data_IF_229967320535
#
_entry.id   IF_229967320535
#
_cell.length_a   1.000
_cell.length_b   1.000
_cell.length_c   1.000
_cell.angle_alpha   90.00
_cell.angle_beta   90.00
_cell.angle_gamma   90.00
#
_symmetry.space_group_name_H-M   'P 1'
#
loop_
_entity.id
_entity.type
_entity.pdbx_description
1 polymer ?
#
# COMPACT_ATOMS: atom_id res chain seq x y z
N UNK A 1 14.08 -20.42 -22.82
CA UNK A 1 13.47 -19.39 -23.66
C UNK A 1 12.87 -20.51 -24.88
N UNK A 2 13.28 -21.29 -25.46
CA UNK A 2 13.19 -22.45 -26.23
C UNK A 2 11.40 -23.17 -25.89
N UNK A 3 11.16 -23.08 -24.46
CA UNK A 3 9.98 -23.75 -24.76
C UNK A 3 8.48 -22.59 -24.12
N UNK A 4 9.20 -21.32 -24.51
CA UNK A 4 8.07 -20.26 -24.92
C UNK A 4 7.65 -20.16 -26.23
N UNK A 5 8.39 -20.87 -27.08
CA UNK A 5 7.77 -20.45 -28.96
C UNK A 5 6.79 -20.46 -29.24
N UNK A 6 6.02 -21.49 -28.53
CA UNK A 6 4.58 -21.82 -28.87
C UNK A 6 3.45 -20.81 -28.47
N UNK A 7 3.56 -19.66 -27.38
CA UNK A 7 3.11 -18.76 -26.87
C UNK A 7 3.49 -17.33 -27.05
N UNK A 8 3.08 -16.74 -28.55
CA UNK A 8 2.43 -15.67 -29.05
C UNK A 8 3.53 -14.82 -28.33
N UNK A 9 3.43 -13.23 -28.23
CA UNK A 9 4.42 -12.47 -27.51
C UNK A 9 4.40 -12.90 -25.83
N UNK A 10 5.50 -12.89 -25.63
CA UNK A 10 5.99 -12.81 -23.74
C UNK A 10 6.54 -11.72 -23.38
N UNK A 11 6.28 -11.16 -22.61
CA UNK A 11 6.95 -10.17 -21.58
C UNK A 11 8.33 -10.24 -21.69
N UNK A 12 9.04 -9.62 -21.82
CA UNK A 12 10.73 -9.85 -21.25
C UNK A 12 10.88 -9.52 -19.30
N UNK A 13 11.35 -10.41 -18.51
CA UNK A 13 11.41 -10.24 -17.04
C UNK A 13 11.49 -8.74 -17.17
N UNK A 14 12.67 -8.37 -17.33
CA UNK A 14 13.38 -6.55 -16.99
C UNK A 14 12.37 -5.70 -17.66
N UNK A 15 11.90 -5.92 -18.60
CA UNK A 15 11.10 -4.86 -19.40
C UNK A 15 10.22 -5.11 -18.43
N UNK A 16 9.49 -5.99 -17.62
CA UNK A 16 8.31 -5.66 -16.41
C UNK A 16 8.66 -5.04 -15.60
N UNK A 17 10.04 -5.46 -14.92
CA UNK A 17 10.38 -4.68 -13.76
C UNK A 17 10.95 -3.25 -13.98
N UNK A 18 11.22 -3.48 -14.54
CA UNK A 18 11.81 -1.54 -15.43
C UNK A 18 11.00 -1.31 -15.51
N UNK A 19 9.82 -1.41 -16.50
CA UNK A 19 8.55 -0.33 -16.16
C UNK A 19 7.58 -0.50 -15.30
N UNK A 20 7.69 -0.93 -14.29
CA UNK A 20 6.76 -1.16 -12.99
C UNK A 20 7.46 -0.41 -12.01
N UNK A 21 9.18 0.06 -12.28
CA UNK A 21 9.73 0.70 -11.16
C UNK A 21 9.77 2.35 -11.77
N UNK A 22 10.21 2.48 -13.37
CA UNK A 22 9.95 3.92 -14.05
C UNK A 22 8.76 4.10 -13.93
N UNK A 23 7.53 3.43 -14.48
CA UNK A 23 6.42 4.33 -14.79
C UNK A 23 5.36 5.11 -13.67
N UNK A 24 5.64 4.82 -12.33
CA UNK A 24 5.08 5.43 -11.72
C UNK A 24 5.57 6.81 -11.24
N UNK A 25 7.59 7.23 -11.73
CA UNK A 25 7.78 8.59 -11.38
C UNK A 25 7.61 9.18 -12.51
N UNK A 26 7.31 8.55 -13.74
CA UNK A 26 7.22 9.32 -14.99
C UNK A 26 5.35 9.94 -14.69
N UNK A 27 4.21 9.35 -14.43
CA UNK A 27 3.66 9.41 -13.79
C UNK A 27 3.02 10.51 -12.97
N UNK A 28 4.17 10.64 -11.96
CA UNK A 28 4.34 11.39 -10.72
C UNK A 28 4.55 13.03 -11.40
N UNK A 29 5.61 13.00 -12.29
CA UNK A 29 6.10 13.89 -13.42
C UNK A 29 5.62 14.54 -13.78
N UNK A 30 4.47 13.97 -14.65
CA UNK A 30 3.56 14.02 -15.89
C UNK A 30 2.25 15.28 -14.83
N UNK A 31 2.34 14.21 -13.57
CA UNK A 31 0.87 15.14 -13.28
C UNK A 31 1.38 16.33 -12.04
N UNK A 32 2.85 17.27 -12.15
CA UNK A 32 3.09 17.52 -11.75
C UNK A 32 3.78 18.74 -12.96
N UNK A 33 3.94 18.10 -13.62
CA UNK A 33 3.50 19.48 -14.60
C UNK A 33 2.36 19.69 -15.53
N UNK A 34 1.22 18.92 -14.97
CA UNK A 34 0.00 18.83 -15.52
C UNK A 34 -0.57 20.13 -14.67
N UNK A 35 -0.62 19.99 -13.25
CA UNK A 35 -0.74 20.90 -12.36
C UNK A 35 0.12 22.11 -12.10
N UNK A 36 0.85 22.46 -12.66
CA UNK A 36 1.80 23.75 -13.14
C UNK A 36 0.91 24.03 -14.59
N UNK A 37 0.56 23.66 -15.35
CA UNK A 37 -0.31 24.23 -16.51
C UNK A 37 -2.02 24.47 -16.07
N UNK A 38 -2.28 24.69 -14.71
CA UNK A 38 -3.47 25.06 -14.18
C UNK A 38 -4.36 23.87 -14.91
N UNK A 39 -3.84 22.30 -14.30
CA UNK A 39 -5.00 21.37 -14.69
C UNK A 39 -5.74 21.53 -12.77
N UNK A 40 -6.96 21.61 -13.32
CA UNK A 40 -7.74 21.70 -12.13
C UNK A 40 -7.39 20.59 -11.12
N UNK A 41 -7.61 20.36 -9.98
CA UNK A 41 -6.83 18.85 -9.04
C UNK A 41 -8.23 18.82 -8.97
N UNK A 42 -8.90 16.99 -9.62
CA UNK A 42 -10.17 16.49 -9.43
C UNK A 42 -10.36 16.59 -7.83
N UNK A 43 -11.72 16.97 -7.61
CA UNK A 43 -12.11 16.84 -6.36
C UNK A 43 -12.13 15.48 -5.73
N UNK A 44 -11.60 15.39 -4.81
CA UNK A 44 -11.34 13.99 -4.18
C UNK A 44 -13.22 13.56 -3.73
N UNK A 45 -14.03 12.41 -4.67
CA UNK A 45 -15.08 12.16 -4.24
C UNK A 45 -14.83 10.99 -3.24
N UNK A 46 -15.37 11.44 -2.13
CA UNK A 46 -14.58 10.41 -1.06
C UNK A 46 -16.88 9.33 -0.77
N UNK A 47 -15.90 8.12 -0.71
CA UNK A 47 -17.12 7.16 -0.43
C UNK A 47 -17.39 7.49 0.79
N UNK A 48 -19.29 6.95 0.91
CA UNK A 48 -19.75 6.83 2.41
C UNK A 48 -18.90 5.77 3.49
N UNK A 49 -18.09 5.52 3.03
CA UNK A 49 -17.21 4.42 4.09
C UNK A 49 -16.16 4.93 4.57
N UNK A 50 -15.33 5.68 3.34
CA UNK A 50 -13.82 6.72 3.68
C UNK A 50 -14.95 8.09 4.59
N UNK A 51 -16.23 8.82 4.58
CA UNK A 51 -16.58 9.36 5.41
C UNK A 51 -16.81 9.29 6.71
N UNK A 52 -16.87 8.01 6.64
CA UNK A 52 -17.27 7.32 8.33
C UNK A 52 -16.28 6.92 8.68
N UNK A 53 -15.25 6.74 8.02
CA UNK A 53 -13.20 6.16 8.81
C UNK A 53 -13.15 7.70 9.22
N UNK A 54 -13.28 8.35 8.24
CA UNK A 54 -12.83 10.05 9.01
C UNK A 54 -13.63 10.45 9.96
N UNK A 55 -14.78 10.52 9.88
CA UNK A 55 -15.75 10.60 10.91
C UNK A 55 -15.09 9.97 12.52
N UNK A 56 -14.72 8.98 12.81
CA UNK A 56 -15.43 7.99 13.61
C UNK A 56 -13.54 7.95 14.10
N UNK A 57 -12.14 8.76 13.31
CA UNK A 57 -10.93 8.60 13.88
C UNK A 57 -10.94 10.07 14.22
N UNK A 58 -10.27 10.09 15.62
CA UNK A 58 -10.12 11.08 16.31
C UNK A 58 -9.13 11.81 16.11
N UNK A 59 -7.70 11.55 15.56
CA UNK A 59 -6.74 11.75 15.06
C UNK A 59 -6.93 13.08 13.86
N UNK A 60 -8.10 12.21 13.33
CA UNK A 60 -7.82 13.30 11.69
C UNK A 60 -9.16 14.21 12.18
N UNK A 61 -10.05 13.83 12.63
CA UNK A 61 -11.08 14.88 13.38
C UNK A 61 -10.17 15.85 14.45
N UNK A 62 -9.47 16.09 15.23
CA UNK A 62 -9.16 16.71 16.18
C UNK A 62 -7.79 17.54 15.52
N UNK A 63 -7.29 17.52 14.32
CA UNK A 63 -6.05 18.15 13.34
C UNK A 63 -4.68 18.15 14.44
N UNK A 64 -4.21 17.20 14.64
CA UNK A 64 -3.47 16.82 15.37
C UNK A 64 -2.12 17.33 14.57
N UNK A 65 -1.09 18.64 14.98
CA UNK A 65 0.16 18.84 14.16
C UNK A 65 1.21 17.33 14.83
N UNK A 66 1.67 17.08 14.19
CA UNK A 66 2.75 16.06 14.60
C UNK A 66 4.11 16.94 14.53
N UNK A 67 4.90 16.30 15.20
CA UNK A 67 6.84 16.42 15.47
C UNK A 67 7.02 16.10 14.07
N UNK A 68 8.37 16.57 13.24
CA UNK A 68 9.23 16.63 12.29
C UNK A 68 9.62 14.97 12.05
N UNK A 69 9.55 13.94 13.35
CA UNK A 69 9.51 12.97 12.63
C UNK A 69 8.34 11.99 12.37
N UNK A 70 7.81 12.16 12.96
CA UNK A 70 5.66 11.62 12.40
C UNK A 70 5.81 12.35 11.20
N UNK A 71 5.70 13.53 10.62
CA UNK A 71 5.69 14.04 9.26
C UNK A 71 6.75 13.25 8.53
N UNK A 72 7.96 13.03 8.72
CA UNK A 72 8.81 12.36 8.16
C UNK A 72 8.33 10.82 7.41
N UNK A 73 7.81 10.39 8.66
CA UNK A 73 7.06 8.58 8.30
C UNK A 73 5.67 9.06 7.49
N UNK A 74 5.01 10.23 8.30
CA UNK A 74 3.54 9.77 7.04
C UNK A 74 4.24 10.47 5.49
N UNK A 75 5.41 10.90 5.66
CA UNK A 75 5.28 11.48 4.30
C UNK A 75 5.69 10.32 3.19
N UNK A 76 6.42 9.17 4.24
CA UNK A 76 6.93 7.93 3.39
C UNK A 76 5.93 6.80 3.06
N UNK A 77 4.75 7.07 3.91
CA UNK A 77 3.48 6.62 3.73
C UNK A 77 2.77 6.68 2.36
N UNK A 78 2.50 8.72 2.61
CA UNK A 78 1.86 9.40 1.37
C UNK A 78 2.94 8.77 -0.01
N UNK A 79 3.82 8.51 0.09
CA UNK A 79 4.52 8.34 -1.26
C UNK A 79 4.87 6.62 -1.65
N UNK A 80 3.74 6.38 -0.77
CA UNK A 80 3.98 4.87 -1.03
C UNK A 80 2.41 4.23 -1.59
N UNK A 81 1.56 5.21 -0.93
CA UNK A 81 0.25 5.29 -1.51
C UNK A 81 0.19 5.83 -2.53
N UNK A 82 0.72 6.58 -3.49
CA UNK A 82 0.88 7.65 -4.53
C UNK A 82 1.66 6.37 -5.55
N UNK A 83 2.68 6.17 -5.04
CA UNK A 83 3.49 5.18 -6.69
C UNK A 83 2.44 3.71 -6.40
N UNK A 84 1.48 3.31 -5.40
CA UNK A 84 1.00 2.30 -5.50
C UNK A 84 -0.81 2.74 -6.07
N UNK A 85 -1.17 3.61 -6.42
CA UNK A 85 -1.85 4.17 -7.17
C UNK A 85 -1.97 4.08 -9.01
N UNK A 86 -1.08 4.50 -9.34
CA UNK A 86 -0.34 4.41 -10.41
C UNK A 86 -0.21 3.08 -11.02
N UNK A 87 0.27 2.27 -10.01
CA UNK A 87 0.44 0.73 -10.75
C UNK A 87 -1.18 0.06 -10.45
N UNK A 88 -1.90 0.98 -9.98
CA UNK A 88 -3.58 0.16 -10.68
C UNK A 88 -3.95 0.48 -12.00
N UNK A 89 -3.14 1.48 -12.64
CA UNK A 89 -3.79 1.65 -14.16
C UNK A 89 -2.54 0.56 -15.10
N UNK A 90 -1.76 -0.22 -14.78
CA UNK A 90 -1.27 -0.85 -15.10
C UNK A 90 -1.55 -2.39 -15.33
N UNK A 91 -2.49 -2.68 -13.75
CA UNK A 91 -3.49 -3.70 -13.96
C UNK A 91 -4.35 -3.39 -14.88
N UNK A 92 -5.71 -3.05 -14.83
CA UNK A 92 -6.19 -2.70 -16.08
C UNK A 92 -5.85 -2.51 -17.18
N UNK A 93 -4.50 -1.99 -17.35
CA UNK A 93 -4.29 -2.48 -19.31
C UNK A 93 -4.03 -3.13 -19.40
N UNK A 94 -3.41 -4.24 -18.21
CA UNK A 94 -2.67 -5.53 -19.33
C UNK A 94 -4.13 -6.69 -18.85
N UNK A 95 -5.03 -6.34 -18.24
CA UNK A 95 -6.11 -7.67 -18.23
C UNK A 95 -7.42 -7.01 -19.16
N UNK A 96 -7.23 -5.76 -20.02
CA UNK A 96 -7.83 -4.84 -21.32
C UNK A 96 -6.98 -5.64 -22.12
N UNK A 97 -5.63 -5.61 -22.15
CA UNK A 97 -4.91 -6.60 -23.20
C UNK A 97 -5.38 -7.82 -23.19
N UNK A 98 -5.35 -8.75 -22.07
CA UNK A 98 -5.62 -10.22 -21.52
C UNK A 98 -6.95 -10.78 -22.61
N UNK A 99 -7.94 -9.89 -22.12
CA UNK A 99 -9.23 -10.25 -22.61
C UNK A 99 -9.12 -9.68 -24.23
N UNK A 100 -8.77 -8.76 -25.02
CA UNK A 100 -8.67 -8.58 -26.44
C UNK A 100 -7.57 -9.52 -26.70
N UNK A 101 -6.73 -10.02 -26.30
CA UNK A 101 -6.00 -10.97 -27.03
C UNK A 101 -6.47 -12.76 -27.10
N UNK A 102 -6.99 -12.83 -26.08
CA UNK A 102 -8.23 -13.82 -25.96
C UNK A 102 -9.23 -14.06 -26.59
N UNK A 103 -9.98 -13.24 -26.56
CA UNK A 103 -11.51 -13.28 -27.19
C UNK A 103 -11.37 -12.39 -28.74
N UNK A 104 -10.97 -11.92 -28.89
CA UNK A 104 -10.76 -11.25 -30.48
C UNK A 104 -9.27 -11.86 -31.15
N UNK A 105 -8.47 -12.56 -30.64
CA UNK A 105 -7.14 -13.04 -31.53
C UNK A 105 -7.15 -14.75 -31.13
N UNK A 106 -8.08 -14.93 -29.91
CA UNK A 106 -8.10 -16.52 -29.72
C UNK A 106 -6.50 -17.04 -29.85
N UNK A 107 -5.52 -15.89 -28.37
CA UNK A 107 -4.28 -16.18 -28.25
C UNK A 107 -3.94 -15.57 -27.04
N UNK A 108 -4.70 -16.71 -26.10
CA UNK A 108 -4.19 -15.95 -24.10
C UNK A 108 -2.38 -16.06 -24.24
N UNK A 109 -2.71 -15.07 -23.30
CA UNK A 109 -0.73 -14.52 -23.01
C UNK A 109 -0.97 -15.29 -21.94
N UNK A 110 0.55 -15.82 -21.90
CA UNK A 110 1.50 -16.68 -20.26
C UNK A 110 1.66 -15.61 -19.67
N UNK A 111 2.12 -14.25 -20.02
CA UNK A 111 2.54 -13.47 -18.62
C UNK A 111 2.06 -12.79 -17.93
N UNK A 112 0.84 -12.18 -18.68
CA UNK A 112 -0.39 -11.20 -17.78
C UNK A 112 -1.03 -11.56 -16.49
N UNK A 113 -1.42 -12.60 -17.05
CA UNK A 113 -2.17 -12.94 -15.74
C UNK A 113 -1.51 -12.97 -13.94
N UNK A 114 0.29 -13.83 -14.55
CA UNK A 114 0.80 -13.75 -13.12
C UNK A 114 1.58 -12.04 -13.31
N UNK A 115 1.75 -11.66 -14.13
CA UNK A 115 2.23 -10.12 -13.94
C UNK A 115 0.89 -9.64 -13.00
N UNK A 116 -0.01 -9.80 -13.45
CA UNK A 116 -1.37 -8.71 -12.72
C UNK A 116 -1.06 -8.84 -11.17
N UNK A 117 -1.27 -10.32 -11.32
CA UNK A 117 -1.12 -10.91 -9.82
C UNK A 117 -0.40 -10.28 -8.81
N UNK A 118 1.24 -10.62 -9.67
CA UNK A 118 2.13 -10.28 -8.30
C UNK A 118 2.22 -8.73 -8.51
N UNK A 119 1.65 -7.83 -9.23
CA UNK A 119 1.36 -6.27 -8.91
C UNK A 119 0.65 -6.59 -8.14
N UNK A 120 -0.65 -6.61 -8.30
CA UNK A 120 -1.84 -6.81 -7.66
C UNK A 120 -1.28 -7.13 -5.80
N UNK A 121 -0.56 -7.71 -5.31
CA UNK A 121 -0.13 -8.62 -4.45
C UNK A 121 1.35 -7.25 -3.95
N UNK A 122 1.94 -6.68 -4.34
CA UNK A 122 3.08 -5.74 -4.24
C UNK A 122 2.39 -4.58 -3.62
N UNK A 123 0.76 -3.99 -4.23
CA UNK A 123 0.13 -2.74 -3.98
C UNK A 123 0.02 -3.20 -3.03
N UNK A 124 -0.91 -3.92 -2.12
CA UNK A 124 -1.51 -4.67 -1.11
C UNK A 124 -0.56 -3.96 0.37
N UNK A 125 0.60 -4.62 -0.14
CA UNK A 125 1.59 -4.64 0.87
C UNK A 125 1.98 -3.44 1.15
N UNK A 126 2.36 -2.80 0.18
CA UNK A 126 2.73 -1.55 0.31
C UNK A 126 1.52 -0.05 0.39
N UNK A 127 0.76 -0.31 0.57
CA UNK A 127 -0.94 0.43 1.02
C UNK A 127 -0.97 0.26 2.10
N UNK A 128 -0.29 -0.74 2.93
CA UNK A 128 -0.80 -0.90 4.58
C UNK A 128 -0.43 0.42 5.38
N UNK A 129 0.27 0.66 5.20
CA UNK A 129 0.90 2.13 5.49
C UNK A 129 0.30 3.03 5.66
N UNK A 130 -0.20 3.71 4.09
CA UNK A 130 -1.14 4.45 4.02
C UNK A 130 -2.62 4.55 4.30
N UNK A 131 -3.07 3.28 4.33
CA UNK A 131 -4.40 3.01 4.77
C UNK A 131 -4.44 3.39 6.09
N UNK A 132 -3.10 2.51 7.21
CA UNK A 132 -3.31 2.89 8.32
C UNK A 132 -3.58 4.35 8.94
N UNK A 133 -2.27 4.91 7.71
CA UNK A 133 -2.46 6.73 7.95
C UNK A 133 -2.90 7.74 7.87
N UNK A 134 -4.57 7.06 6.67
CA UNK A 134 -6.08 7.63 6.57
C UNK A 134 -6.89 7.11 7.29
N UNK A 135 -6.95 6.01 8.25
CA UNK A 135 -8.05 5.77 8.96
C UNK A 135 -8.77 4.51 8.20
N UNK A 136 -8.20 3.94 6.80
CA UNK A 136 -8.47 3.23 6.10
C UNK A 136 -8.41 1.82 5.88
N UNK A 137 -7.54 1.51 6.84
CA UNK A 137 -6.83 0.45 7.62
C UNK A 137 -7.87 -0.44 8.20
N UNK A 138 -8.07 -1.83 8.34
CA UNK A 138 -9.60 -2.80 8.52
C UNK A 138 -9.64 -2.68 9.77
N UNK A 139 -10.63 -2.33 10.53
CA UNK A 139 -11.04 -2.34 12.03
C UNK A 139 -12.34 -2.64 12.35
N UNK A 140 -12.60 -2.94 13.46
CA UNK A 140 -13.60 -3.59 13.34
C UNK A 140 -14.29 -2.78 15.07
N UNK A 141 -15.30 -1.85 14.85
CA UNK A 141 -15.56 -0.46 15.24
C UNK A 141 -17.05 -0.51 16.42
N UNK A 142 -17.16 -2.04 16.50
CA UNK A 142 -18.45 -2.16 17.39
C UNK A 142 -18.58 -2.00 18.59
N UNK A 143 -17.47 -1.95 19.55
CA UNK A 143 -17.25 -1.53 20.72
C UNK A 143 -16.00 0.27 21.05
N UNK A 144 -15.47 0.42 20.01
CA UNK A 144 -15.21 1.88 19.83
C UNK A 144 -16.14 2.70 19.49
N UNK A 145 -17.59 2.17 19.17
CA UNK A 145 -18.25 3.59 18.71
C UNK A 145 -18.82 3.95 20.00
N UNK A 146 -19.01 2.79 21.12
CA UNK A 146 -19.55 2.95 22.43
C UNK A 146 -19.00 3.81 23.73
N UNK A 147 -17.51 4.26 22.64
CA UNK A 147 -16.20 4.99 23.75
C UNK A 147 -16.94 6.25 23.55
N UNK A 148 -16.13 6.77 24.80
CA UNK A 148 -16.20 8.39 24.46
C UNK A 148 -14.94 8.70 24.18
N UNK A 149 -14.53 9.76 23.17
CA UNK A 149 -13.30 9.88 22.52
C UNK A 149 -11.93 9.34 23.34
N UNK A 150 -11.65 9.69 24.51
CA UNK A 150 -10.83 9.32 25.48
C UNK A 150 -10.65 7.70 25.65
N UNK A 151 -11.82 7.30 25.71
CA UNK A 151 -11.79 5.56 25.76
C UNK A 151 -11.27 5.23 24.48
N UNK A 152 -11.96 5.72 23.52
CA UNK A 152 -11.70 5.03 21.74
C UNK A 152 -9.60 5.22 21.29
N UNK A 153 -9.38 6.71 22.32
CA UNK A 153 -7.98 6.68 22.08
C UNK A 153 -7.21 5.65 22.98
N UNK A 154 -7.76 5.28 24.07
CA UNK A 154 -7.03 4.75 25.02
C UNK A 154 -7.30 3.47 24.49
N UNK A 155 -8.23 2.85 23.44
CA UNK A 155 -8.43 1.67 22.84
C UNK A 155 -6.92 1.27 22.02
N UNK A 156 -7.50 2.34 20.92
CA UNK A 156 -6.31 2.50 19.68
C UNK A 156 -4.80 2.46 20.39
N UNK A 157 -4.49 2.83 21.28
CA UNK A 157 -3.21 2.59 22.16
C UNK A 157 -3.08 1.01 22.92
N UNK A 158 -4.12 0.61 23.05
CA UNK A 158 -4.07 -1.06 23.64
C UNK A 158 -3.82 -2.27 22.26
N UNK A 159 -4.47 -1.62 21.55
CA UNK A 159 -4.59 -2.22 20.56
C UNK A 159 -3.08 -2.28 19.30
N UNK A 160 -2.86 -1.15 19.45
CA UNK A 160 -1.21 -0.87 18.86
C UNK A 160 -0.31 -1.98 19.28
N UNK A 161 -0.51 -2.36 20.45
CA UNK A 161 0.37 -3.75 21.14
C UNK A 161 0.39 -4.82 20.36
N UNK A 162 -1.61 -5.17 20.01
CA UNK A 162 -1.13 -6.63 18.91
C UNK A 162 -0.37 -6.05 17.74
N UNK A 163 -1.04 -4.99 17.20
CA UNK A 163 -0.57 -4.44 15.69
C UNK A 163 0.85 -4.24 16.17
N UNK A 164 1.65 -3.98 16.64
CA UNK A 164 3.15 -4.11 16.74
C UNK A 164 3.71 -5.41 16.84
N UNK A 165 3.21 -6.33 17.16
CA UNK A 165 3.21 -7.89 17.57
C UNK A 165 3.11 -8.53 15.97
N UNK A 166 2.20 -7.95 15.15
CA UNK A 166 2.34 -8.49 14.28
C UNK A 166 2.94 -8.07 12.88
N UNK A 167 2.58 -6.71 12.96
CA UNK A 167 3.59 -6.16 12.03
C UNK A 167 5.12 -6.20 11.82
N UNK A 168 5.35 -6.61 13.72
CA UNK A 168 7.12 -7.28 13.50
C UNK A 168 7.50 -8.73 13.04
N UNK A 169 6.12 -9.59 12.84
CA UNK A 169 6.08 -11.11 12.83
C UNK A 169 6.43 -11.08 11.56
N UNK A 170 5.24 -9.80 10.87
CA UNK A 170 5.18 -9.72 9.44
C UNK A 170 6.75 -9.11 8.72
N UNK A 171 7.46 -8.75 9.48
CA UNK A 171 8.65 -7.98 8.37
C UNK A 171 9.77 -8.82 8.55
N UNK A 172 10.45 -9.48 9.98
CA UNK A 172 11.08 -10.75 10.21
C UNK A 172 10.36 -12.00 9.41
N UNK A 173 9.38 -12.30 9.09
CA UNK A 173 8.99 -13.18 8.10
C UNK A 173 9.28 -12.80 6.77
N UNK A 174 9.04 -11.79 6.23
CA UNK A 174 9.56 -11.36 4.94
C UNK A 174 10.65 -11.05 4.67
N UNK A 175 11.39 -10.64 5.26
CA UNK A 175 13.12 -11.12 5.69
C UNK A 175 13.51 -11.96 5.60
N UNK A 176 12.84 -13.09 5.96
CA UNK A 176 13.07 -14.53 5.56
C UNK A 176 12.89 -14.91 4.47
N UNK A 177 11.42 -14.66 4.34
CA UNK A 177 11.10 -15.22 2.57
C UNK A 177 12.17 -14.06 1.20
N UNK A 178 12.68 -13.16 1.28
CA UNK A 178 13.18 -12.05 0.56
C UNK A 178 14.91 -12.58 0.37
N UNK A 179 15.11 -13.25 1.73
CA UNK A 179 16.45 -13.67 1.42
C UNK A 179 16.63 -14.81 0.88
N UNK A 180 15.89 -16.08 1.64
CA UNK A 180 15.86 -17.42 0.81
C UNK A 180 15.09 -17.57 -0.78
N UNK A 181 14.11 -16.37 -1.41
CA UNK A 181 14.29 -15.91 -2.09
C UNK A 181 15.49 -15.73 -3.52
N UNK A 182 15.53 -14.34 -2.91
CA UNK A 182 17.16 -13.76 -3.48
C UNK A 182 18.47 -14.91 -3.70
N UNK A 183 18.92 -15.31 -2.16
CA UNK A 183 19.84 -16.58 -2.58
C UNK A 183 19.56 -17.65 -2.94
N UNK A 184 18.72 -18.23 -3.71
CA UNK A 184 17.94 -19.56 -4.18
C UNK A 184 17.81 -19.21 -6.01
N UNK A 185 17.48 -17.93 -6.18
CA UNK A 185 16.96 -17.53 -7.36
C UNK A 185 16.21 -18.13 -7.92
N UNK A 186 14.56 -17.59 -6.85
CA UNK A 186 13.76 -18.73 -6.85
C UNK A 186 13.02 -17.57 -8.01
N UNK A 187 11.95 -18.62 -8.65
CA UNK A 187 11.51 -18.17 -9.97
C UNK A 187 9.82 -18.62 -9.49
N UNK A 188 8.78 -17.91 -10.43
CA UNK A 188 7.35 -18.34 -9.90
C UNK A 188 7.09 -19.90 -10.66
N UNK A 189 6.20 -20.25 -9.85
CA UNK A 189 5.80 -21.84 -10.30
C UNK A 189 4.78 -21.76 -12.01
N UNK A 190 4.41 -20.73 -12.36
CA UNK A 190 3.84 -20.61 -13.30
C UNK A 190 4.36 -20.32 -14.91
N UNK A 191 4.00 -20.44 -15.93
CA UNK A 191 4.35 -21.04 -17.20
C UNK A 191 5.95 -19.69 -17.38
N UNK A 192 5.22 -18.31 -17.02
CA UNK A 192 5.80 -17.19 -17.32
C UNK A 192 7.47 -17.07 -16.44
N UNK A 193 7.42 -17.68 -15.33
CA UNK A 193 8.89 -18.11 -14.32
C UNK A 193 9.58 -16.57 -14.17
N UNK A 194 8.67 -15.92 -13.57
CA UNK A 194 9.43 -14.42 -13.31
C UNK A 194 9.99 -14.34 -12.18
N UNK A 195 11.35 -13.52 -11.78
CA UNK A 195 11.73 -13.94 -9.85
C UNK A 195 11.06 -13.60 -9.03
N UNK A 196 10.92 -13.73 -8.35
CA UNK A 196 9.90 -14.04 -7.01
C UNK A 196 10.72 -13.07 -6.05
N UNK A 197 12.22 -12.70 -5.84
CA UNK A 197 12.82 -11.81 -5.45
C UNK A 197 12.11 -10.27 -4.82
N UNK A 198 11.77 -9.97 -6.00
CA UNK A 198 11.43 -8.14 -6.57
C UNK A 198 10.06 -8.46 -5.47
N UNK A 199 8.87 -9.42 -5.63
CA UNK A 199 7.59 -8.82 -4.77
C UNK A 199 8.05 -9.21 -3.40
N UNK A 200 8.72 -10.61 -2.74
CA UNK A 200 9.28 -10.13 -1.48
C UNK A 200 9.73 -9.39 -0.86
N UNK A 201 11.11 -8.87 -1.89
CA UNK A 201 11.26 -7.67 -1.21
C UNK A 201 10.57 -6.30 -1.44
N UNK A 202 9.14 -6.19 -1.79
CA UNK A 202 7.97 -5.40 -1.44
C UNK A 202 7.50 -5.52 -0.64
N UNK A 203 7.40 -6.83 -0.34
CA UNK A 203 6.86 -7.26 1.61
C UNK A 203 7.34 -6.67 2.55
N UNK A 204 8.91 -7.19 2.26
CA UNK A 204 9.67 -6.57 3.26
C UNK A 204 9.88 -4.89 3.45
N UNK A 205 9.30 -4.64 2.14
CA UNK A 205 9.46 -2.98 2.06
C UNK A 205 8.11 -2.28 2.84
N UNK A 206 7.14 -3.18 2.58
CA UNK A 206 5.91 -2.47 2.67
C UNK A 206 5.78 -2.73 4.24
N UNK A 207 5.99 -4.34 4.90
CA UNK A 207 6.25 -4.38 6.00
C UNK A 207 6.81 -3.20 7.28
N UNK A 208 7.61 -2.71 6.77
CA UNK A 208 8.75 -1.87 7.55
C UNK A 208 7.99 -0.41 6.89
N UNK A 209 7.51 -0.36 5.94
CA UNK A 209 6.36 1.24 5.77
C UNK A 209 5.25 0.96 7.21
N UNK A 210 4.34 -0.38 7.08
CA UNK A 210 3.44 -0.42 7.90
C UNK A 210 4.16 -0.25 9.59
N UNK A 211 5.01 -1.27 9.80
CA UNK A 211 5.78 -0.24 11.24
C UNK A 211 5.84 0.71 11.27
N UNK A 212 6.62 1.99 10.57
CA UNK A 212 6.95 3.12 10.60
C UNK A 212 5.66 3.66 10.74
N UNK A 213 4.59 3.41 10.05
CA UNK A 213 3.27 4.40 9.85
C UNK A 213 2.56 4.00 11.88
N UNK A 214 2.80 3.04 11.75
CA UNK A 214 2.00 2.66 13.19
C UNK A 214 3.39 2.95 14.79
N UNK A 215 4.08 3.80 14.45
CA UNK A 215 4.90 4.00 15.31
C UNK A 215 4.15 5.37 15.03
N UNK A 216 4.51 6.30 14.15
CA UNK A 216 3.99 8.03 13.81
C UNK A 216 2.25 7.66 14.18
N UNK A 217 1.35 6.91 14.26
CA UNK A 217 -0.07 6.69 14.41
C UNK A 217 -0.20 6.28 16.05
N UNK A 218 0.63 5.76 16.70
CA UNK A 218 0.86 5.49 18.27
C UNK A 218 1.45 6.80 19.05
N UNK A 219 2.47 7.57 18.89
CA UNK A 219 2.85 8.81 19.05
C UNK A 219 2.05 9.52 19.01
N UNK A 220 0.64 10.07 17.81
CA UNK A 220 -0.01 10.70 18.70
C UNK A 220 -0.94 10.34 18.92
N UNK A 221 -1.54 8.93 18.86
CA UNK A 221 -2.50 8.39 19.96
C UNK A 221 -2.34 9.01 21.23
N UNK A 222 -0.79 8.80 21.88
CA UNK A 222 -0.63 9.00 22.96
C UNK A 222 -0.75 10.31 23.61
N UNK A 223 -0.38 10.91 22.42
CA UNK A 223 -0.03 12.96 22.67
C UNK A 223 -1.60 13.45 22.94
N UNK A 224 -2.44 12.53 22.18
CA UNK A 224 -3.76 13.24 22.25
C UNK A 224 -4.62 12.92 23.33
N UNK A 225 -4.43 11.24 23.54
CA UNK A 225 -5.00 10.81 25.36
C UNK A 225 -4.41 11.67 26.23
N UNK A 226 -3.13 12.04 26.34
CA UNK A 226 -2.57 13.32 27.56
C UNK A 226 -3.66 14.72 27.48
N UNK A 227 -3.29 14.93 26.00
CA UNK A 227 -3.71 16.53 25.73
C UNK A 227 -5.64 16.15 26.65
N UNK A 228 -6.33 15.27 26.11
CA UNK A 228 -7.71 14.84 26.81
C UNK A 228 -7.98 14.42 28.43
N UNK A 229 -6.52 14.06 28.77
CA UNK A 229 -6.21 14.32 29.97
C UNK A 229 -6.15 15.39 30.70
N UNK A 230 -5.75 16.48 30.33
CA UNK A 230 -5.83 18.02 31.14
C UNK A 230 -6.69 18.62 30.75
N UNK A 231 -7.70 19.14 29.77
CA UNK A 231 -8.96 19.39 29.43
C UNK A 231 -10.18 19.07 30.20
N UNK A 232 -9.81 17.74 30.80
CA UNK A 232 -11.47 17.59 32.03
C UNK A 232 -10.70 18.06 33.58
N UNK A 233 -9.32 18.58 33.78
CA UNK A 233 -9.26 18.79 34.96
C UNK A 233 -9.25 20.69 35.07
N UNK A 234 -9.13 20.93 33.66
CA UNK A 234 -9.76 22.33 33.74
C UNK A 234 -10.85 23.45 33.80
#
# INVERSE_FOLDING_TARGET
>A
MSDLEGFGFVMPHWFYWGWVAVMPLIMMAWDRWARARGAAPAEPEMTPGELQAEADDPLIYLKFEGNWFTRAIDWTSEMSGEIVSFWTINAVVFYFFEVIMRYLFNQPTVWVHEASFLLLGMQYVLAGGFALLHGAHVRVDVVYNLLPVRGRVGMDIFTSMFFFVFAFVLMTTSWTFFENSYSMNETTVETWGIEYWPVKGMMLLGSALLLLAGISKLIKDIVLFVRLGQERVA
#
